data_IF_267396388739
#
_entry.id   IF_267396388739
#
_cell.length_a   1.000
_cell.length_b   1.000
_cell.length_c   1.000
_cell.angle_alpha   90.00
_cell.angle_beta   90.00
_cell.angle_gamma   90.00
#
_symmetry.space_group_name_H-M   'P 1'
#
loop_
_entity.id
_entity.type
_entity.pdbx_description
1 polymer ?
#
# COMPACT_ATOMS: atom_id res chain seq x y z
N UNK A 1 -24.76 -1.04 -0.07
CA UNK A 1 -23.89 -1.73 0.78
C UNK A 1 -24.46 -1.22 2.55
N UNK A 2 -23.99 -2.49 3.26
CA UNK A 2 -24.75 -2.28 4.61
C UNK A 2 -23.61 -0.97 5.20
N UNK A 3 -23.81 -0.25 5.87
CA UNK A 3 -22.96 0.57 7.28
C UNK A 3 -21.94 -0.22 7.69
N UNK A 4 -22.31 -1.30 8.52
CA UNK A 4 -21.79 -2.81 8.73
C UNK A 4 -20.33 -2.89 8.06
N UNK A 5 -20.58 -3.24 7.00
CA UNK A 5 -19.72 -3.54 5.83
C UNK A 5 -18.10 -2.49 5.69
N UNK A 6 -18.74 -1.49 5.79
CA UNK A 6 -17.61 -0.06 5.80
C UNK A 6 -16.99 -0.19 6.66
N UNK A 7 -17.85 -0.31 8.52
CA UNK A 7 -16.78 0.00 9.09
C UNK A 7 -16.36 -1.31 10.27
N UNK A 8 -16.67 -2.60 9.36
CA UNK A 8 -16.08 -3.97 10.15
C UNK A 8 -14.86 -4.52 9.39
N UNK A 9 -15.22 -4.25 8.09
CA UNK A 9 -14.22 -4.96 6.86
C UNK A 9 -13.35 -3.99 6.11
N UNK A 10 -14.00 -2.81 5.08
CA UNK A 10 -13.34 -1.92 4.37
C UNK A 10 -12.74 -1.22 5.14
N UNK A 11 -12.95 -0.57 6.28
CA UNK A 11 -12.24 0.51 6.87
C UNK A 11 -11.00 0.24 7.49
N UNK A 12 -11.13 -1.04 8.63
CA UNK A 12 -9.82 -1.55 8.84
C UNK A 12 -8.76 -2.01 7.35
N UNK A 13 -9.68 -3.01 6.26
CA UNK A 13 -8.65 -3.08 5.33
C UNK A 13 -7.96 -1.89 4.89
N UNK A 14 -8.33 -0.71 4.62
CA UNK A 14 -7.87 0.40 4.45
C UNK A 14 -6.78 0.48 5.21
N UNK A 15 -7.35 0.65 6.31
CA UNK A 15 -5.80 1.18 7.43
C UNK A 15 -4.75 0.10 7.79
N UNK A 16 -5.06 -1.40 7.67
CA UNK A 16 -3.77 -2.26 7.33
C UNK A 16 -3.09 -2.03 6.34
N UNK A 17 -3.91 -1.57 4.99
CA UNK A 17 -2.76 -1.73 3.46
C UNK A 17 -1.91 -0.84 3.82
N UNK A 18 -2.42 0.86 4.40
CA UNK A 18 -1.53 1.87 4.66
C UNK A 18 -0.48 1.16 5.87
N UNK A 19 -1.03 1.02 6.70
CA UNK A 19 -0.04 0.45 7.87
C UNK A 19 1.30 -0.86 7.19
N UNK A 20 0.61 -1.81 6.54
CA UNK A 20 1.67 -2.87 5.79
C UNK A 20 2.60 -2.03 4.63
N UNK A 21 1.91 -1.05 4.28
CA UNK A 21 3.24 -0.34 3.02
C UNK A 21 3.81 0.02 4.00
N UNK A 22 3.38 1.53 4.93
CA UNK A 22 4.52 2.09 6.01
C UNK A 22 5.63 1.21 6.58
N UNK A 23 5.25 -0.14 6.76
CA UNK A 23 6.14 -1.24 7.33
C UNK A 23 7.32 -1.47 6.54
N UNK A 24 6.51 -1.90 4.84
CA UNK A 24 7.17 -2.45 3.93
C UNK A 24 8.67 -1.49 4.00
N UNK A 25 8.44 -0.08 3.59
CA UNK A 25 8.65 1.14 3.57
C UNK A 25 10.02 1.47 4.36
N UNK A 26 9.31 1.64 5.76
CA UNK A 26 10.14 1.70 6.82
C UNK A 26 11.16 0.31 7.50
N UNK A 27 10.93 -0.48 7.74
CA UNK A 27 11.29 -1.73 8.00
C UNK A 27 12.03 -2.56 7.14
N UNK A 28 10.85 -3.14 6.44
CA UNK A 28 11.22 -3.82 5.74
C UNK A 28 12.57 -4.00 4.43
N UNK A 29 12.29 -2.45 3.80
CA UNK A 29 13.13 -2.45 2.59
C UNK A 29 14.94 -2.15 3.31
N UNK A 30 14.94 -1.85 4.52
CA UNK A 30 15.87 -1.30 5.23
C UNK A 30 16.72 -2.97 5.90
N UNK A 31 15.87 -4.08 6.29
CA UNK A 31 16.42 -4.99 6.84
C UNK A 31 16.96 -6.05 5.41
N UNK A 32 16.56 -5.76 4.04
CA UNK A 32 16.91 -6.23 2.84
C UNK A 32 17.83 -5.39 2.47
N UNK A 33 18.56 -4.46 3.10
CA UNK A 33 19.53 -4.05 2.24
C UNK A 33 19.15 -2.53 0.65
N UNK A 34 18.02 -1.98 1.13
CA UNK A 34 17.25 -1.35 0.24
C UNK A 34 17.58 -1.43 -1.31
N UNK A 35 17.39 -2.48 -1.95
CA UNK A 35 17.26 -3.35 -3.14
C UNK A 35 16.86 -2.26 -4.00
N UNK A 36 17.66 -1.91 -5.08
CA UNK A 36 17.41 -1.21 -6.33
C UNK A 36 16.25 -1.61 -6.83
N UNK A 37 16.21 -2.92 -7.35
CA UNK A 37 15.60 -3.81 -7.78
C UNK A 37 13.70 -3.88 -7.43
N UNK A 38 13.84 -3.51 -6.33
CA UNK A 38 11.96 -3.52 -5.88
C UNK A 38 11.33 -2.66 -6.29
N UNK A 39 9.78 -2.93 -7.23
CA UNK A 39 8.90 -1.66 -7.50
C UNK A 39 8.69 -1.38 -5.32
N UNK A 40 8.46 0.16 -6.53
CA UNK A 40 7.75 1.06 -5.19
C UNK A 40 6.60 0.66 -4.64
N UNK A 41 5.87 0.79 -3.25
CA UNK A 41 4.77 0.04 -2.80
C UNK A 41 3.75 0.02 -3.24
N UNK A 42 3.52 1.58 -3.67
CA UNK A 42 2.41 2.27 -4.61
C UNK A 42 1.68 1.06 -6.34
N UNK A 43 3.17 0.50 -6.57
CA UNK A 43 2.43 -0.27 -7.90
C UNK A 43 1.80 -1.39 -6.92
N UNK A 44 2.22 -2.50 -5.65
CA UNK A 44 1.54 -3.27 -5.08
C UNK A 44 0.10 -3.18 -4.88
N UNK A 45 0.02 -1.65 -4.56
CA UNK A 45 -1.39 -0.67 -4.10
C UNK A 45 -2.35 -0.90 -5.33
N UNK A 46 -1.82 -0.87 -6.59
CA UNK A 46 -2.37 -0.64 -7.95
C UNK A 46 -3.10 -2.01 -8.62
N UNK A 47 -1.76 -2.92 -8.44
CA UNK A 47 -1.94 -4.51 -8.81
C UNK A 47 -3.39 -4.80 -7.83
N UNK A 48 -3.46 -4.76 -6.36
CA UNK A 48 -4.44 -4.86 -5.84
C UNK A 48 -5.59 -4.72 -6.21
N UNK A 49 -6.27 -3.13 -6.46
CA UNK A 49 -6.60 -3.22 -7.04
C UNK A 49 -7.47 -3.70 -8.25
N UNK A 50 -6.11 -3.83 -9.08
CA UNK A 50 -6.74 -4.47 -10.76
C UNK A 50 -7.16 -5.85 -10.16
N UNK A 51 -6.27 -6.70 -9.20
CA UNK A 51 -6.96 -8.41 -8.72
C UNK A 51 -8.15 -8.28 -8.26
N UNK A 52 -8.59 -7.12 -7.50
CA UNK A 52 -10.15 -7.18 -6.75
C UNK A 52 -11.11 -7.21 -7.83
N UNK A 53 -10.77 -7.10 -8.91
CA UNK A 53 -12.30 -7.41 -10.28
C UNK A 53 -12.33 -8.86 -10.62
N UNK A 54 -11.35 -9.47 -10.12
CA UNK A 54 -11.17 -11.40 -10.37
C UNK A 54 -11.60 -11.95 -9.73
N UNK A 55 -11.84 -11.31 -8.41
CA UNK A 55 -12.42 -12.17 -6.67
C UNK A 55 -13.54 -12.31 -6.83
N UNK A 56 -13.89 -12.85 -5.45
CA UNK A 56 -15.78 -12.52 -5.34
C UNK A 56 -16.41 -11.60 -4.67
N UNK A 57 -16.93 -11.44 -4.84
CA UNK A 57 -17.89 -9.31 -4.80
C UNK A 57 -17.25 -8.76 -3.09
N UNK A 58 -17.43 -9.99 -2.26
CA UNK A 58 -16.54 -9.32 -0.64
C UNK A 58 -15.04 -9.45 -0.67
N UNK A 59 -14.47 -10.42 -0.87
CA UNK A 59 -12.97 -10.09 -0.80
C UNK A 59 -12.42 -9.24 -2.04
N UNK A 60 -13.15 -9.50 -3.21
CA UNK A 60 -12.68 -8.11 -4.16
C UNK A 60 -12.61 -6.58 -3.48
N UNK A 61 -13.81 -6.09 -2.34
CA UNK A 61 -14.18 -5.00 -1.91
C UNK A 61 -13.14 -5.08 -0.52
N UNK A 62 -13.00 -5.89 0.29
CA UNK A 62 -12.01 -5.93 0.74
C UNK A 62 -10.06 -5.64 0.41
N UNK A 63 -10.16 -6.81 -0.92
CA UNK A 63 -8.73 -6.44 -1.58
C UNK A 63 -8.21 -4.95 -2.50
N UNK A 64 -9.25 -4.68 -2.84
CA UNK A 64 -9.79 -2.96 -3.12
C UNK A 64 -9.27 -2.16 -2.48
N UNK A 65 -10.10 -1.99 -0.93
CA UNK A 65 -9.59 -1.04 0.18
C UNK A 65 -8.24 -1.43 0.52
N UNK A 66 -7.96 -2.37 1.05
CA UNK A 66 -6.41 -2.56 1.26
C UNK A 66 -5.84 -2.41 0.02
N UNK A 67 -5.86 -2.45 -1.17
CA UNK A 67 -4.94 -1.90 -2.12
C UNK A 67 -4.99 -0.19 -2.28
N UNK A 68 -6.07 0.22 -1.75
CA UNK A 68 -6.16 1.85 -1.70
C UNK A 68 -5.46 2.18 -0.63
N UNK A 69 -4.94 1.42 0.13
CA UNK A 69 -4.41 2.16 1.81
C UNK A 69 -2.97 1.46 0.87
N UNK A 70 -2.55 0.42 0.96
CA UNK A 70 -1.31 0.23 0.78
C UNK A 70 -0.78 1.85 -0.83
N UNK A 71 -1.57 1.79 -1.26
CA UNK A 71 -1.54 3.13 -2.62
C UNK A 71 -0.82 4.22 -1.65
N UNK A 72 -1.97 4.06 -0.85
CA UNK A 72 -1.96 6.16 0.04
C UNK A 72 -0.35 5.88 0.75
N UNK A 73 -0.14 5.03 1.20
CA UNK A 73 1.03 5.07 1.81
C UNK A 73 2.33 5.53 1.50
N UNK A 74 2.50 5.84 -0.21
CA UNK A 74 3.68 5.38 -1.06
C UNK A 74 2.82 6.23 -2.18
N UNK A 75 2.15 7.52 -2.07
CA UNK A 75 1.08 8.16 -3.07
C UNK A 75 2.43 9.45 -3.90
N UNK A 76 3.13 10.20 -3.10
CA UNK A 76 3.79 11.05 -3.46
C UNK A 76 4.91 10.55 -3.86
N UNK A 77 5.47 9.24 -4.13
CA UNK A 77 6.75 8.43 -5.37
C UNK A 77 5.88 7.99 -6.61
N UNK A 78 4.17 7.99 -6.15
CA UNK A 78 3.43 7.32 -7.31
C UNK A 78 3.35 8.93 -8.06
N UNK A 79 3.07 10.20 -7.62
CA UNK A 79 2.97 11.47 -8.06
C UNK A 79 4.57 11.51 -8.63
N UNK A 80 5.42 11.71 -8.40
CA UNK A 80 6.98 11.75 -8.70
C UNK A 80 7.22 10.79 -9.66
N UNK A 81 5.82 9.22 -10.55
CA UNK A 81 6.30 8.28 -11.01
C UNK A 81 7.89 7.73 -10.94
N UNK A 82 8.35 6.82 -9.76
CA UNK A 82 9.42 6.61 -9.40
C UNK A 82 8.25 5.33 -9.12
N UNK A 83 9.05 4.27 -9.86
CA UNK A 83 9.05 2.89 -10.09
C UNK A 83 9.77 1.91 -9.53
N UNK A 84 11.20 2.40 -9.29
CA UNK A 84 12.07 1.25 -8.78
C UNK A 84 13.03 2.63 -8.31
N UNK A 85 14.41 2.01 -7.86
CA UNK A 85 15.43 2.57 -6.99
C UNK A 85 14.91 2.78 -5.60
N UNK A 86 15.84 2.65 -4.54
CA UNK A 86 15.08 2.79 -2.96
C UNK A 86 15.14 4.77 -2.97
N UNK A 87 14.42 4.81 -2.16
CA UNK A 87 14.87 6.76 -1.80
C UNK A 87 15.79 6.80 -1.18
N UNK A 88 16.61 8.12 -1.16
CA UNK A 88 17.30 8.99 -0.40
C UNK A 88 17.58 8.48 1.11
N UNK A 89 18.84 8.17 1.38
CA UNK A 89 18.85 8.26 2.78
C UNK A 89 18.21 9.24 3.66
N UNK A 90 17.84 8.96 4.70
CA UNK A 90 17.13 9.87 5.24
C UNK A 90 15.90 9.60 6.30
N UNK A 91 16.01 10.42 7.63
CA UNK A 91 14.62 9.51 8.67
C UNK A 91 13.54 9.79 8.20
N UNK A 92 13.12 8.31 7.86
CA UNK A 92 11.70 7.21 7.62
C UNK A 92 10.86 7.92 8.90
N UNK A 93 9.72 8.09 8.38
CA UNK A 93 8.60 8.65 9.60
C UNK A 93 7.63 7.67 9.48
N UNK A 94 7.10 6.70 10.10
CA UNK A 94 5.85 5.57 9.85
C UNK A 94 4.72 6.00 9.39
N UNK A 95 4.26 7.86 10.11
CA UNK A 95 2.51 8.20 9.77
C UNK A 95 2.93 9.08 8.65
N UNK A 96 3.80 9.18 7.68
CA UNK A 96 4.04 9.66 6.46
C UNK A 96 3.18 9.07 5.35
N UNK A 97 3.16 10.53 4.14
CA UNK A 97 2.38 9.63 3.11
C UNK A 97 3.73 10.26 2.05
N UNK A 98 4.78 9.32 2.02
CA UNK A 98 5.75 9.16 1.15
C UNK A 98 5.71 9.28 -0.48
#
# INVERSE_FOLDING_TARGET
>A
MAIEQIFIYDLPALVCGYLLGRFGHCYLNVWIGNPSWLPHHWIYGVILMVISFFVSPVLGLITFYFGIGHFISDLKDFWELKFFAPDEEGEKRFFHID
#
